data_IF_107789090315
#
_entry.id   IF_107789090315
#
_cell.length_a   1.000
_cell.length_b   1.000
_cell.length_c   1.000
_cell.angle_alpha   90.00
_cell.angle_beta   90.00
_cell.angle_gamma   90.00
#
_symmetry.space_group_name_H-M   'P 1'
#
loop_
_entity.id
_entity.type
_entity.pdbx_description
1 polymer ?
#
# COMPACT_ATOMS: atom_id res chain seq x y z
N UNK A 1 -11.36 -0.82 -3.48
CA UNK A 1 -10.47 -1.52 -3.33
C UNK A 1 -10.30 -2.20 -4.58
N UNK A 2 -8.97 -2.03 -5.18
CA UNK A 2 -8.65 -2.24 -6.53
C UNK A 2 -8.60 -3.82 -6.72
N UNK A 3 -9.10 -4.36 -7.77
CA UNK A 3 -9.25 -5.75 -8.64
C UNK A 3 -7.96 -5.75 -9.10
N UNK A 4 -6.87 -5.17 -9.61
CA UNK A 4 -5.68 -5.08 -9.71
C UNK A 4 -4.57 -5.98 -9.05
N UNK A 5 -4.35 -5.87 -7.20
CA UNK A 5 -3.60 -6.51 -6.49
C UNK A 5 -4.36 -7.57 -6.34
N UNK A 6 -5.57 -8.23 -6.38
CA UNK A 6 -6.25 -9.50 -6.42
C UNK A 6 -5.84 -10.25 -7.71
N UNK A 7 -5.90 -9.29 -8.72
CA UNK A 7 -5.25 -9.55 -10.18
C UNK A 7 -3.73 -10.24 -10.04
N UNK A 8 -2.95 -9.45 -9.40
CA UNK A 8 -1.71 -9.58 -9.15
C UNK A 8 -1.53 -11.28 -8.51
N UNK A 9 -1.98 -11.09 -7.38
CA UNK A 9 -1.95 -12.54 -6.94
C UNK A 9 -2.90 -14.02 -7.56
N UNK A 10 -3.67 -13.47 -8.40
CA UNK A 10 -4.61 -14.39 -9.16
C UNK A 10 -2.99 -14.75 -10.26
N UNK A 11 -2.37 -14.07 -10.76
CA UNK A 11 -1.33 -14.11 -11.45
C UNK A 11 0.13 -14.81 -11.18
N UNK A 12 0.13 -14.86 -9.82
CA UNK A 12 1.52 -15.35 -8.92
C UNK A 12 0.80 -16.94 -8.69
N UNK A 13 -0.73 -17.01 -8.82
CA UNK A 13 -1.11 -18.75 -8.11
C UNK A 13 -1.92 -18.79 -8.87
N UNK A 14 -1.65 -19.89 -9.88
CA UNK A 14 -3.04 -20.34 -10.69
C UNK A 14 -3.71 -21.18 -9.16
N UNK A 15 -5.04 -20.87 -8.60
CA UNK A 15 -5.75 -21.44 -8.18
C UNK A 15 -5.41 -22.34 -6.76
N UNK A 16 -4.88 -21.32 -5.90
CA UNK A 16 -5.16 -22.05 -4.25
C UNK A 16 -5.86 -21.21 -3.58
N UNK A 17 -7.12 -22.07 -3.15
CA UNK A 17 -7.99 -21.34 -2.66
C UNK A 17 -7.87 -20.91 -1.00
N UNK A 18 -6.86 -21.63 -0.66
CA UNK A 18 -6.20 -21.25 0.71
C UNK A 18 -5.72 -19.64 0.67
N UNK A 19 -4.24 -19.67 -0.23
CA UNK A 19 -3.57 -18.64 -0.22
C UNK A 19 -4.29 -17.44 -0.37
N UNK A 20 -5.74 -17.18 -1.64
CA UNK A 20 -6.56 -16.25 -1.86
C UNK A 20 -7.15 -15.82 -0.07
N UNK A 21 -7.55 -17.22 0.45
CA UNK A 21 -7.98 -16.66 1.84
C UNK A 21 -7.23 -16.15 3.05
N UNK A 22 -6.14 -16.53 3.00
CA UNK A 22 -5.12 -16.10 3.89
C UNK A 22 -4.89 -14.40 3.55
N UNK A 23 -4.81 -14.13 2.14
CA UNK A 23 -4.14 -12.91 1.83
C UNK A 23 -5.77 -12.29 1.71
N UNK A 24 -6.97 -12.08 1.79
CA UNK A 24 -8.50 -11.75 2.19
C UNK A 24 -8.60 -11.31 3.44
N UNK A 25 -7.85 -11.99 4.63
CA UNK A 25 -7.70 -12.60 5.82
C UNK A 25 -6.70 -11.03 6.47
N UNK A 26 -5.87 -11.33 5.69
CA UNK A 26 -4.34 -10.29 5.82
C UNK A 26 -5.10 -8.73 5.04
N UNK A 27 -5.34 -8.84 4.52
CA UNK A 27 -6.70 -7.37 4.40
C UNK A 27 -6.90 -6.86 5.12
N UNK A 28 -8.56 -7.64 5.24
CA UNK A 28 -9.05 -7.60 5.88
C UNK A 28 -8.44 -6.81 7.46
N UNK A 29 -7.80 -7.57 8.37
CA UNK A 29 -7.15 -7.14 9.19
C UNK A 29 -6.06 -5.80 9.03
N UNK A 30 -5.63 -5.84 8.15
CA UNK A 30 -5.09 -4.40 7.54
C UNK A 30 -5.95 -2.96 7.32
N UNK A 31 -7.39 -3.27 6.67
CA UNK A 31 -8.53 -2.27 6.76
C UNK A 31 -8.89 -2.12 8.09
N UNK A 32 -9.45 -3.05 8.82
CA UNK A 32 -10.21 -3.17 10.29
C UNK A 32 -8.79 -2.05 10.98
N UNK A 33 -7.79 -2.22 11.12
CA UNK A 33 -6.56 -1.39 11.71
C UNK A 33 -7.10 0.19 11.26
N UNK A 34 -7.11 0.24 9.88
CA UNK A 34 -7.27 1.88 9.49
C UNK A 34 -8.16 2.30 10.06
N UNK A 35 -9.84 1.40 10.04
CA UNK A 35 -11.34 1.95 10.64
C UNK A 35 -11.20 2.23 12.48
N UNK A 36 -10.45 1.02 12.69
CA UNK A 36 -10.13 1.09 14.53
C UNK A 36 -9.19 2.48 14.91
N UNK A 37 -8.37 2.77 13.83
CA UNK A 37 -7.67 4.16 14.35
C UNK A 37 -8.44 5.57 14.05
N UNK A 38 -9.20 5.07 13.57
CA UNK A 38 -10.02 6.38 12.88
C UNK A 38 -11.27 6.63 14.19
N UNK A 39 -11.83 5.56 14.81
CA UNK A 39 -12.54 5.39 16.03
C UNK A 39 -11.75 6.26 17.04
N UNK A 40 -10.75 5.17 17.50
CA UNK A 40 -10.01 5.68 18.42
C UNK A 40 -9.51 7.34 18.72
N UNK A 41 -9.74 8.11 17.28
CA UNK A 41 -9.57 9.78 17.05
C UNK A 41 -11.08 10.60 17.27
N UNK A 42 -11.98 9.12 17.21
CA UNK A 42 -13.50 9.86 17.22
C UNK A 42 -13.64 10.60 16.27
N UNK A 43 -12.99 10.68 14.79
CA UNK A 43 -13.54 11.15 13.48
C UNK A 43 -14.43 10.35 12.50
N UNK A 44 -15.45 11.24 12.26
CA UNK A 44 -16.83 10.18 12.22
C UNK A 44 -16.05 9.91 10.33
N UNK A 45 -16.40 9.00 10.23
CA UNK A 45 -16.40 8.86 8.58
C UNK A 45 -17.63 9.49 7.86
N UNK A 46 -17.11 10.24 7.38
CA UNK A 46 -18.17 11.15 6.23
C UNK A 46 -18.44 10.48 5.20
N UNK A 47 -17.54 9.47 4.47
CA UNK A 47 -18.08 8.90 3.23
C UNK A 47 -16.92 8.12 2.78
N UNK A 48 -17.38 6.90 1.85
CA UNK A 48 -16.52 6.01 1.32
C UNK A 48 -16.65 5.92 0.43
N UNK A 49 -15.67 6.55 -0.04
CA UNK A 49 -15.68 6.86 -2.13
C UNK A 49 -14.71 6.21 -2.38
N UNK A 50 -15.14 4.55 -3.29
CA UNK A 50 -14.69 3.99 -3.87
C UNK A 50 -14.25 4.00 -5.01
N UNK A 51 -12.99 4.63 -5.40
CA UNK A 51 -12.55 4.72 -7.15
C UNK A 51 -11.71 3.81 -7.14
N UNK A 52 -11.36 3.16 -8.69
CA UNK A 52 -11.05 2.49 -9.33
C UNK A 52 -9.07 2.34 -8.89
N UNK A 53 -8.84 3.00 -7.78
CA UNK A 53 -7.51 3.32 -7.68
C UNK A 53 -7.35 2.95 -5.68
N UNK A 54 -8.74 2.84 -5.21
CA UNK A 54 -8.36 3.08 -3.58
C UNK A 54 -9.80 3.04 -2.59
N UNK A 55 -9.96 2.98 -1.69
CA UNK A 55 -11.21 3.43 -1.03
C UNK A 55 -10.64 4.84 -0.38
N UNK A 56 -11.67 5.72 -1.27
CA UNK A 56 -10.76 7.63 -0.23
C UNK A 56 -11.71 7.47 0.45
N UNK A 57 -11.36 7.83 1.78
CA UNK A 57 -12.50 7.85 3.17
C UNK A 57 -12.27 9.06 3.47
N UNK A 58 -13.14 9.97 3.01
CA UNK A 58 -14.04 11.39 3.52
C UNK A 58 -14.27 11.36 4.52
N UNK A 59 -13.33 12.48 5.24
CA UNK A 59 -13.23 12.23 7.30
C UNK A 59 -13.01 13.92 6.95
N UNK A 60 -13.32 14.02 8.47
CA UNK A 60 -13.23 15.79 8.87
C UNK A 60 -11.75 15.91 8.32
N UNK A 61 -11.62 16.94 8.68
CA UNK A 61 -9.71 17.76 8.51
C UNK A 61 -8.98 16.69 9.36
N UNK A 62 -8.03 15.67 9.01
CA UNK A 62 -7.35 15.13 10.36
C UNK A 62 -6.08 15.91 10.37
N UNK A 63 -5.84 15.63 11.71
CA UNK A 63 -4.06 16.37 12.14
C UNK A 63 -3.10 15.50 11.07
N UNK A 64 -2.34 16.44 11.00
CA UNK A 64 -1.08 15.59 10.09
C UNK A 64 -0.67 14.59 10.65
N UNK A 65 -0.27 14.41 12.34
CA UNK A 65 -0.48 13.73 12.76
C UNK A 65 -1.73 12.41 13.11
N UNK A 66 -2.64 12.71 13.20
CA UNK A 66 -4.11 11.65 12.68
C UNK A 66 -3.50 11.00 11.12
N UNK A 67 -3.16 11.64 10.36
CA UNK A 67 -3.50 11.19 9.22
C UNK A 67 -2.12 10.29 9.09
N UNK A 68 -0.97 10.40 9.65
CA UNK A 68 0.24 9.66 9.89
C UNK A 68 -0.33 8.34 10.38
N UNK A 69 -0.90 8.38 11.63
CA UNK A 69 -1.15 7.31 12.73
C UNK A 69 -2.12 6.26 11.91
N UNK A 70 -3.29 7.05 11.50
CA UNK A 70 -4.20 6.10 10.70
C UNK A 70 -3.26 5.49 9.73
N UNK A 71 -2.69 6.10 9.05
CA UNK A 71 -2.11 5.51 7.44
C UNK A 71 -0.98 4.46 8.28
N UNK A 72 -0.23 4.41 9.09
CA UNK A 72 0.63 3.79 9.78
C UNK A 72 -0.10 2.37 10.18
N UNK A 73 -1.78 2.06 10.62
CA UNK A 73 -2.15 1.47 11.26
C UNK A 73 -2.18 0.11 10.83
N UNK A 74 -2.44 0.34 9.29
CA UNK A 74 -2.71 -1.23 8.62
C UNK A 74 -1.51 -1.82 8.44
N UNK A 75 0.07 -1.25 7.82
CA UNK A 75 1.00 -1.53 7.64
C UNK A 75 1.72 -2.05 9.39
N UNK A 76 1.45 -1.95 10.32
CA UNK A 76 1.57 -2.19 11.58
C UNK A 76 0.72 -3.47 12.00
N UNK A 77 -0.49 -3.41 11.93
CA UNK A 77 -0.97 -4.61 12.29
C UNK A 77 -0.54 -6.09 11.62
N UNK A 78 -0.47 -5.46 10.19
CA UNK A 78 0.38 -6.74 9.51
C UNK A 78 1.71 -7.37 9.53
N UNK A 79 2.33 -6.48 10.01
CA UNK A 79 4.02 -6.50 10.83
C UNK A 79 3.87 -7.39 12.00
N UNK A 80 2.95 -7.08 12.51
CA UNK A 80 2.74 -7.98 13.94
C UNK A 80 2.13 -9.03 13.83
N UNK A 81 1.50 -9.36 13.01
CA UNK A 81 0.80 -10.52 12.63
C UNK A 81 1.52 -11.47 12.19
N UNK A 82 2.48 -10.22 11.10
CA UNK A 82 3.30 -11.19 10.02
C UNK A 82 4.56 -11.98 11.16
N UNK A 83 4.66 -11.01 11.96
CA UNK A 83 5.69 -11.48 12.76
C UNK A 83 5.29 -12.46 14.01
N UNK A 84 4.46 -12.65 14.47
CA UNK A 84 3.33 -13.59 15.72
C UNK A 84 3.07 -14.54 15.08
N UNK A 85 3.13 -14.97 13.89
CA UNK A 85 2.43 -15.93 12.95
C UNK A 85 3.96 -16.64 12.28
N UNK A 86 5.24 -15.91 12.21
CA UNK A 86 6.21 -16.56 11.15
C UNK A 86 6.61 -18.36 11.62
N UNK A 87 6.32 -18.53 12.61
CA UNK A 87 6.50 -20.54 13.05
C UNK A 87 5.39 -20.84 13.02
N UNK A 88 4.26 -20.68 13.31
CA UNK A 88 3.29 -21.30 13.36
C UNK A 88 2.21 -21.37 11.72
N UNK A 89 2.21 -20.35 11.13
CA UNK A 89 1.37 -19.98 9.43
C UNK A 89 2.40 -19.86 8.77
N UNK A 90 3.60 -19.84 8.29
CA UNK A 90 4.31 -19.45 7.74
C UNK A 90 3.89 -17.96 5.96
N UNK A 91 2.82 -19.36 5.60
CA UNK A 91 2.22 -18.70 4.57
C UNK A 91 1.63 -17.44 4.70
N UNK A 92 0.34 -17.43 5.63
CA UNK A 92 0.14 -16.29 6.40
C UNK A 92 1.22 -15.08 6.50
N UNK A 93 2.06 -15.31 7.56
CA UNK A 93 3.02 -13.98 8.08
C UNK A 93 3.81 -13.84 6.59
N UNK A 94 4.35 -14.72 5.28
CA UNK A 94 4.79 -14.25 4.28
C UNK A 94 3.32 -13.15 3.72
N UNK A 95 2.54 -13.34 3.44
CA UNK A 95 1.45 -12.47 2.79
C UNK A 95 1.36 -11.40 3.75
N UNK A 96 1.25 -11.22 5.11
CA UNK A 96 0.95 -10.21 5.96
C UNK A 96 2.32 -9.24 5.37
N UNK A 97 3.46 -9.76 5.95
CA UNK A 97 4.58 -9.18 5.76
C UNK A 97 4.46 -8.48 4.60
N UNK A 98 4.28 -9.32 3.43
CA UNK A 98 4.09 -8.94 1.88
C UNK A 98 3.20 -7.55 1.79
N UNK A 99 2.28 -7.57 2.40
CA UNK A 99 1.05 -6.26 2.22
C UNK A 99 1.91 -5.43 3.45
N UNK A 100 2.50 -5.82 3.99
CA UNK A 100 2.87 -4.04 4.90
C UNK A 100 4.14 -3.75 3.90
N UNK A 101 5.09 -4.33 3.10
CA UNK A 101 6.27 -3.73 2.63
C UNK A 101 5.58 -3.42 1.29
N UNK A 102 4.77 -3.44 0.76
CA UNK A 102 4.11 -2.54 -0.61
C UNK A 102 3.28 -1.67 -0.08
N UNK A 103 2.58 -1.42 1.07
CA UNK A 103 1.71 -0.25 1.17
C UNK A 103 2.66 0.72 2.05
N UNK A 104 3.77 0.24 2.67
CA UNK A 104 5.04 1.13 3.22
C UNK A 104 5.72 1.62 2.15
N UNK A 105 5.71 1.39 0.92
CA UNK A 105 6.54 1.85 -0.26
C UNK A 105 5.70 3.48 -0.35
N UNK A 106 6.75 4.42 -0.48
CA UNK A 106 6.97 6.16 -0.31
C UNK A 106 5.89 6.61 -1.60
N UNK A 107 4.97 5.72 -1.74
CA UNK A 107 4.43 5.76 -3.15
C UNK A 107 2.69 6.25 -2.73
N UNK A 108 2.70 7.63 -3.24
CA UNK A 108 1.17 8.18 -3.00
C UNK A 108 0.35 7.21 -4.14
N UNK A 109 -0.77 6.49 -4.04
CA UNK A 109 -1.23 6.59 -2.73
C UNK A 109 -1.85 5.62 -1.74
N UNK A 110 -0.35 4.88 -1.39
CA UNK A 110 -0.07 3.94 -0.01
C UNK A 110 0.70 4.42 0.74
N UNK A 111 0.38 3.83 1.99
CA UNK A 111 -0.26 4.52 3.20
C UNK A 111 1.51 4.82 3.78
N UNK A 112 2.69 4.31 3.26
CA UNK A 112 3.66 4.93 3.21
C UNK A 112 3.93 6.18 2.94
N UNK A 113 3.25 6.18 1.49
CA UNK A 113 3.37 7.76 0.54
C UNK A 113 2.24 8.56 1.71
N UNK A 114 1.37 8.17 2.34
CA UNK A 114 0.49 8.85 2.95
C UNK A 114 1.25 9.73 4.19
N UNK A 115 1.89 8.57 5.13
CA UNK A 115 2.85 8.66 6.08
C UNK A 115 4.19 9.77 5.67
N UNK A 116 4.56 9.88 4.50
CA UNK A 116 5.36 10.31 4.50
C UNK A 116 5.31 11.73 3.73
N UNK A 117 4.18 12.45 3.31
CA UNK A 117 3.36 13.28 2.97
C UNK A 117 2.86 13.96 3.83
N UNK A 118 2.58 13.76 5.34
CA UNK A 118 2.62 13.94 6.35
C UNK A 118 3.52 14.40 7.44
N UNK A 119 4.68 14.11 6.90
CA UNK A 119 5.67 13.62 7.98
C UNK A 119 6.35 15.26 7.00
N UNK A 120 6.04 15.15 5.69
CA UNK A 120 6.89 16.41 5.09
C UNK A 120 6.01 17.70 5.24
N UNK A 121 4.83 17.68 4.85
CA UNK A 121 3.63 19.29 5.55
C UNK A 121 3.95 19.40 6.61
N UNK A 122 4.33 18.80 8.09
CA UNK A 122 4.80 18.75 9.16
C UNK A 122 5.98 20.01 9.44
N UNK A 123 6.32 20.10 8.20
CA UNK A 123 8.16 20.81 8.04
C UNK A 123 8.70 21.52 7.09
N UNK A 124 7.63 21.50 6.07
CA UNK A 124 7.64 21.77 4.54
C UNK A 124 6.04 22.38 3.79
N UNK A 125 6.66 23.33 2.84
CA UNK A 125 5.38 24.42 2.32
C UNK A 125 4.70 22.72 1.09
N UNK A 126 3.49 23.06 1.20
CA UNK A 126 2.58 21.77 0.57
C UNK A 126 3.80 21.69 -1.35
N UNK A 127 4.13 22.83 -1.80
CA UNK A 127 4.63 22.97 -3.24
C UNK A 127 6.12 21.79 -3.21
N UNK A 128 6.42 22.13 -1.54
CA UNK A 128 8.39 21.06 -1.49
C UNK A 128 8.05 19.96 -1.45
N UNK A 129 6.62 19.76 -0.76
CA UNK A 129 6.39 18.73 -0.53
C UNK A 129 5.83 17.24 -1.57
N UNK A 130 5.13 18.26 -2.30
CA UNK A 130 4.70 17.49 -3.59
C UNK A 130 5.56 17.26 -4.17
N UNK A 131 7.10 18.22 -4.57
CA UNK A 131 8.30 17.97 -5.10
C UNK A 131 9.01 16.75 -4.53
N UNK A 132 8.95 16.96 -3.45
CA UNK A 132 9.52 15.40 -2.38
C UNK A 132 8.93 13.98 -3.30
N UNK A 133 7.10 14.45 -3.32
CA UNK A 133 6.73 13.09 -2.72
C UNK A 133 6.58 12.32 -4.46
N UNK A 134 6.56 13.80 -5.71
CA UNK A 134 6.84 13.05 -7.10
C UNK A 134 8.43 12.53 -7.54
N UNK A 135 9.25 12.98 -6.99
CA UNK A 135 10.61 12.38 -6.67
C UNK A 135 10.66 10.82 -6.14
N UNK A 136 9.91 10.52 -4.86
CA UNK A 136 10.37 9.43 -4.57
C UNK A 136 9.21 8.12 -5.04
N UNK A 137 8.80 9.26 -5.80
CA UNK A 137 7.29 7.98 -7.18
C UNK A 137 8.17 7.62 -8.11
N UNK A 138 9.01 8.90 -8.87
CA UNK A 138 10.17 8.44 -9.25
C UNK A 138 11.07 7.73 -9.02
N UNK A 139 11.54 7.83 -8.39
CA UNK A 139 12.58 6.76 -7.49
C UNK A 139 12.10 5.13 -7.54
N UNK A 140 11.16 5.01 -6.55
CA UNK A 140 10.81 4.10 -6.18
C UNK A 140 10.31 3.18 -6.93
N UNK A 141 9.61 3.58 -8.16
CA UNK A 141 9.26 3.33 -9.49
C UNK A 141 10.23 2.82 -10.61
N UNK A 142 11.77 3.56 -10.97
CA UNK A 142 12.57 2.90 -11.57
C UNK A 142 12.80 1.96 -10.84
N UNK A 143 13.29 2.19 -9.66
CA UNK A 143 14.02 0.97 -8.97
C UNK A 143 13.17 -0.31 -8.79
N UNK A 144 11.69 0.06 -8.66
CA UNK A 144 10.95 -1.43 -8.83
C UNK A 144 11.30 -1.97 -10.45
N UNK A 145 11.24 -1.28 -11.72
CA UNK A 145 11.38 -1.54 -12.43
C UNK A 145 12.70 -2.08 -13.46
N UNK A 146 13.67 -1.58 -12.81
CA UNK A 146 15.48 -1.97 -12.97
C UNK A 146 15.21 -3.76 -11.85
N UNK A 147 14.46 -3.73 -10.88
CA UNK A 147 14.91 -4.93 -10.22
C UNK A 147 13.83 -5.98 -10.53
N UNK A 148 12.74 -5.44 -11.40
CA UNK A 148 11.94 -6.39 -12.42
C UNK A 148 12.55 -7.06 -13.31
N UNK A 149 13.16 -6.03 -14.18
CA UNK A 149 14.09 -6.50 -15.12
C UNK A 149 14.92 -7.19 -15.15
N UNK A 150 15.82 -6.88 -14.25
CA UNK A 150 17.01 -7.63 -13.66
C UNK A 150 16.71 -9.57 -13.07
N UNK A 151 15.11 -9.38 -12.69
CA UNK A 151 14.72 -10.96 -12.12
C UNK A 151 14.48 -11.30 -13.24
N UNK A 152 13.57 -11.17 -14.29
CA UNK A 152 13.82 -11.50 -15.46
C UNK A 152 14.28 -11.96 -16.51
N UNK A 153 15.88 -11.21 -16.58
CA UNK A 153 17.01 -11.28 -17.42
C UNK A 153 17.54 -12.33 -16.66
N UNK A 154 17.92 -12.55 -15.63
CA UNK A 154 19.36 -13.02 -14.78
C UNK A 154 18.61 -14.23 -13.91
N UNK A 155 17.19 -14.54 -13.67
CA UNK A 155 16.64 -15.13 -12.63
C UNK A 155 15.72 -15.99 -13.29
N UNK A 156 15.42 -15.61 -14.66
CA UNK A 156 14.31 -16.09 -15.63
C UNK A 156 13.34 -16.31 -14.98
N UNK A 157 12.73 -15.16 -14.06
CA UNK A 157 11.28 -15.50 -13.33
C UNK A 157 10.12 -15.00 -13.76
N UNK A 158 10.16 -14.94 -15.45
CA UNK A 158 9.45 -14.70 -16.53
C UNK A 158 8.89 -12.83 -16.75
N UNK A 159 7.22 -12.75 -17.07
CA UNK A 159 7.70 -11.58 -17.05
C UNK A 159 6.39 -10.70 -15.82
N UNK A 160 6.16 -12.25 -14.62
CA UNK A 160 5.34 -11.34 -13.65
C UNK A 160 5.81 -10.54 -13.35
N UNK A 161 7.01 -10.12 -12.59
CA UNK A 161 7.77 -9.15 -12.05
C UNK A 161 7.64 -7.54 -12.81
N UNK A 162 7.81 -7.48 -14.31
CA UNK A 162 7.19 -6.56 -14.95
C UNK A 162 5.65 -6.28 -14.49
N UNK A 163 5.21 -6.98 -15.29
CA UNK A 163 3.54 -6.98 -15.17
C UNK A 163 3.29 -6.54 -13.36
N UNK A 164 3.68 -7.04 -12.55
CA UNK A 164 3.39 -6.27 -10.96
C UNK A 164 4.34 -4.82 -11.04
N UNK A 165 5.25 -4.34 -11.46
CA UNK A 165 5.99 -3.06 -11.58
C UNK A 165 5.13 -2.08 -12.15
N UNK A 166 4.32 -2.53 -13.45
CA UNK A 166 3.55 -2.05 -14.47
C UNK A 166 2.43 -1.45 -13.77
N UNK A 167 1.90 -2.48 -12.63
CA UNK A 167 -0.03 -2.37 -12.23
C UNK A 167 0.60 -0.93 -11.10
N UNK A 168 1.81 -1.15 -10.17
CA UNK A 168 2.02 -0.48 -9.09
C UNK A 168 2.19 1.16 -10.01
N UNK A 169 3.00 1.11 -10.83
CA UNK A 169 3.66 2.24 -11.93
C UNK A 169 2.20 3.05 -12.05
N UNK A 170 1.28 1.85 -13.08
CA UNK A 170 0.00 2.98 -13.37
C UNK A 170 -1.08 3.56 -11.94
N UNK A 171 -0.87 2.36 -11.02
CA UNK A 171 -1.39 3.25 -9.63
C UNK A 171 -0.95 4.26 -9.40
N UNK A 172 0.52 4.40 -9.45
CA UNK A 172 1.12 5.91 -8.76
C UNK A 172 0.97 6.97 -9.85
N UNK A 173 0.80 6.52 -10.88
CA UNK A 173 0.42 7.87 -11.88
C UNK A 173 -1.05 8.39 -11.81
N UNK A 174 -2.32 7.36 -11.82
CA UNK A 174 -3.15 7.68 -12.06
C UNK A 174 -3.92 8.16 -10.64
N UNK A 175 -2.60 8.00 -9.27
CA UNK A 175 -2.92 8.90 -7.85
C UNK A 175 -2.27 10.64 -8.31
N UNK A 176 -1.00 10.88 -8.76
CA UNK A 176 -0.17 12.03 -9.23
C UNK A 176 -1.01 12.77 -10.14
N UNK A 177 -2.30 12.56 -11.21
CA UNK A 177 -3.48 13.05 -11.71
C UNK A 177 -4.16 13.79 -11.12
N UNK A 178 -4.52 13.15 -9.95
CA UNK A 178 -5.45 13.54 -8.59
C UNK A 178 -5.07 14.63 -7.61
N UNK A 179 -4.05 14.87 -7.61
CA UNK A 179 -3.02 15.95 -6.94
C UNK A 179 -3.09 17.04 -7.61
N UNK A 180 -2.98 17.30 -9.02
CA UNK A 180 -2.70 18.19 -9.90
C UNK A 180 -4.70 18.81 -9.76
#
# INVERSE_FOLDING_TARGET
MTPGFVAALCLLGWCDLRLCGLFLLALALHEAAHLTALALFRRPVLGLTLSAGGAKIETEALTLRQEALSAAAGPLVNLLSGALTLRWVPAFSAVSLGLAAVNLLPLYPLDGGRILRAALLSRLTPERTERILRLAVWLTCSTLMVGACWLTVWRQAGLWPIFTALVLLCRAGNAASEII
#
